data_IF_650058363398
#
_entry.id   IF_650058363398
#
_cell.length_a   1.000
_cell.length_b   1.000
_cell.length_c   1.000
_cell.angle_alpha   90.00
_cell.angle_beta   90.00
_cell.angle_gamma   90.00
#
_symmetry.space_group_name_H-M   'P 1'
#
loop_
_entity.id
_entity.type
_entity.pdbx_description
1 polymer ?
#
# COMPACT_ATOMS: atom_id res chain seq x y z
N UNK A 1 29.07 47.20 75.69
CA UNK A 1 29.76 46.47 75.01
C UNK A 1 29.82 44.78 75.34
N UNK A 2 29.29 43.97 75.22
CA UNK A 2 29.84 42.44 75.35
C UNK A 2 28.50 41.25 74.25
N UNK A 3 29.18 41.13 73.50
CA UNK A 3 28.60 39.96 72.81
C UNK A 3 27.99 38.61 73.09
N UNK A 4 26.81 38.29 73.19
CA UNK A 4 26.78 37.08 73.28
C UNK A 4 26.96 36.42 72.27
N UNK A 5 27.34 36.03 71.40
CA UNK A 5 27.24 34.86 70.19
C UNK A 5 26.22 33.35 70.68
N UNK A 6 25.27 33.41 70.46
CA UNK A 6 24.71 32.51 70.73
C UNK A 6 24.65 31.24 70.09
N UNK A 7 25.80 30.51 70.85
CA UNK A 7 26.14 29.10 70.22
C UNK A 7 24.75 27.99 69.66
N UNK A 8 24.18 27.58 68.75
CA UNK A 8 23.25 26.94 68.71
C UNK A 8 23.90 25.50 68.04
N UNK A 9 23.39 24.56 69.15
CA UNK A 9 23.88 23.24 69.11
C UNK A 9 23.30 22.21 67.59
N UNK A 10 24.18 22.55 66.32
CA UNK A 10 23.21 21.92 65.01
C UNK A 10 23.20 19.70 65.85
N UNK A 11 21.71 19.71 65.52
CA UNK A 11 21.79 18.22 65.21
C UNK A 11 22.89 17.38 65.09
N UNK A 12 23.27 16.42 64.95
CA UNK A 12 24.07 15.52 64.32
C UNK A 12 25.34 14.82 65.40
N UNK A 13 25.11 14.26 65.97
CA UNK A 13 26.24 13.18 66.62
C UNK A 13 27.73 13.79 66.57
N UNK A 14 28.19 14.53 66.97
CA UNK A 14 29.75 14.39 67.23
C UNK A 14 30.20 15.71 66.26
N UNK A 15 29.35 16.82 65.64
CA UNK A 15 30.08 17.83 64.60
C UNK A 15 31.05 18.85 65.66
N UNK A 16 31.83 19.34 65.22
CA UNK A 16 32.65 20.60 65.98
C UNK A 16 31.40 21.91 66.13
N UNK A 17 31.69 22.54 67.07
CA UNK A 17 30.84 23.24 67.57
C UNK A 17 31.00 25.06 66.60
N UNK A 18 30.20 25.43 65.55
CA UNK A 18 30.61 26.15 64.59
C UNK A 18 29.46 27.14 65.48
N UNK A 19 30.38 28.45 65.21
CA UNK A 19 29.26 29.66 65.40
C UNK A 19 27.91 29.82 64.63
N UNK A 20 26.93 30.22 65.23
CA UNK A 20 25.23 30.47 64.66
C UNK A 20 25.36 30.86 63.07
N UNK A 21 26.21 32.33 63.19
CA UNK A 21 26.95 33.19 61.67
C UNK A 21 27.84 32.42 61.49
N UNK A 22 29.05 31.58 61.43
CA UNK A 22 29.74 30.98 60.60
C UNK A 22 29.40 29.53 59.95
N UNK A 23 28.13 29.41 60.42
CA UNK A 23 26.89 27.71 59.76
C UNK A 23 26.47 28.23 58.49
N UNK A 24 25.47 29.68 59.27
CA UNK A 24 24.78 30.78 58.19
C UNK A 24 25.85 30.72 56.95
N UNK A 25 27.04 31.79 57.09
CA UNK A 25 28.16 31.78 55.98
C UNK A 25 28.50 30.61 54.88
N UNK A 26 28.88 29.48 56.00
CA UNK A 26 29.10 28.24 55.00
C UNK A 26 27.64 27.81 54.36
N UNK A 27 27.05 27.45 55.12
CA UNK A 27 25.79 27.25 54.34
C UNK A 27 25.01 28.04 52.91
N UNK A 28 25.30 29.39 52.87
CA UNK A 28 25.22 29.75 52.12
C UNK A 28 26.36 29.88 50.86
N UNK A 29 27.58 29.70 51.04
CA UNK A 29 28.56 29.50 50.16
C UNK A 29 28.44 27.89 49.68
N UNK A 30 27.73 26.83 50.55
CA UNK A 30 27.11 25.51 49.89
C UNK A 30 26.07 25.41 48.97
N UNK A 31 25.13 27.07 49.04
CA UNK A 31 24.28 26.67 47.77
C UNK A 31 24.47 27.66 46.65
N UNK A 32 26.14 28.48 46.80
CA UNK A 32 26.59 29.05 45.31
C UNK A 32 27.43 28.10 44.61
N UNK A 33 28.05 27.31 45.31
CA UNK A 33 28.80 26.35 44.59
C UNK A 33 28.01 24.90 43.67
N UNK A 34 26.73 24.78 44.88
CA UNK A 34 25.86 23.48 44.05
C UNK A 34 25.11 24.55 42.94
N UNK A 35 25.22 25.48 42.56
CA UNK A 35 24.11 26.80 41.80
C UNK A 35 25.30 26.90 40.65
N UNK A 36 26.52 27.01 41.28
CA UNK A 36 27.63 26.67 39.89
C UNK A 36 28.02 25.51 38.99
N UNK A 37 28.18 24.31 40.42
CA UNK A 37 28.35 23.38 39.68
C UNK A 37 26.90 23.10 38.85
N UNK A 38 25.76 23.06 39.13
CA UNK A 38 24.99 23.15 38.09
C UNK A 38 24.65 23.92 37.02
N UNK A 39 25.51 24.74 36.66
CA UNK A 39 25.88 25.04 35.83
C UNK A 39 24.68 26.60 35.67
N UNK A 40 24.23 27.28 36.81
CA UNK A 40 23.85 28.17 36.96
C UNK A 40 24.14 28.90 38.56
N UNK A 41 23.37 30.18 38.63
CA UNK A 41 23.75 31.15 39.27
C UNK A 41 22.26 31.32 40.49
N UNK A 42 22.79 31.78 41.80
CA UNK A 42 22.04 32.21 42.54
C UNK A 42 21.91 33.88 42.90
N UNK A 43 20.61 34.52 42.70
CA UNK A 43 20.64 35.88 42.87
C UNK A 43 20.31 35.99 44.30
N UNK A 44 19.49 35.77 45.32
CA UNK A 44 19.70 35.67 46.43
C UNK A 44 20.57 35.74 47.17
N UNK A 45 20.81 36.80 48.21
CA UNK A 45 22.02 37.35 48.75
C UNK A 45 22.38 36.92 50.13
N UNK A 46 21.03 36.89 50.62
CA UNK A 46 20.81 36.03 52.23
C UNK A 46 20.59 34.82 52.50
N UNK A 47 21.13 33.75 53.58
CA UNK A 47 20.42 32.82 54.14
C UNK A 47 19.32 33.15 54.86
N UNK A 48 18.34 32.87 54.39
CA UNK A 48 16.93 32.76 55.37
C UNK A 48 16.39 31.31 55.99
N UNK A 49 17.25 30.56 55.80
CA UNK A 49 16.66 29.26 56.51
C UNK A 49 16.51 27.88 55.42
N UNK A 50 16.75 26.50 55.58
CA UNK A 50 16.69 25.61 54.64
C UNK A 50 15.57 25.50 53.59
N UNK A 51 14.33 25.92 54.63
CA UNK A 51 12.93 26.26 53.42
C UNK A 51 12.29 27.15 53.32
N UNK A 52 12.95 28.22 52.98
CA UNK A 52 12.97 29.71 52.48
C UNK A 52 13.16 29.12 50.94
N UNK A 53 12.40 30.11 50.12
CA UNK A 53 12.73 30.48 48.75
C UNK A 53 14.24 31.31 48.20
N UNK A 54 14.72 30.82 47.27
CA UNK A 54 16.12 31.54 47.01
C UNK A 54 15.66 31.55 45.37
N UNK A 55 15.77 32.97 44.85
CA UNK A 55 15.96 33.15 43.50
C UNK A 55 16.81 32.68 42.63
N UNK A 56 17.54 31.16 41.64
CA UNK A 56 17.84 30.79 40.50
C UNK A 56 17.63 31.27 39.32
N UNK A 57 18.98 30.90 38.60
CA UNK A 57 18.94 31.42 37.08
C UNK A 57 20.11 29.82 36.30
N UNK A 58 19.17 28.92 36.07
CA UNK A 58 20.21 27.60 35.33
C UNK A 58 20.58 28.41 34.04
N UNK A 59 21.87 27.43 33.59
CA UNK A 59 22.34 27.44 31.94
C UNK A 59 21.60 27.62 31.09
N UNK A 60 20.26 27.17 30.95
CA UNK A 60 19.42 27.50 30.01
C UNK A 60 18.50 28.99 30.20
N UNK A 61 19.28 30.01 31.10
CA UNK A 61 18.30 30.74 31.25
C UNK A 61 16.75 31.19 31.89
N UNK A 62 16.46 30.06 32.31
CA UNK A 62 15.07 29.70 33.31
C UNK A 62 15.94 30.45 34.86
N UNK A 63 14.68 30.79 34.90
CA UNK A 63 14.44 31.70 36.59
C UNK A 63 13.74 30.98 37.60
N UNK A 64 13.60 30.80 38.18
CA UNK A 64 13.06 29.48 39.37
C UNK A 64 13.32 29.96 40.66
N UNK A 65 12.40 29.45 41.81
CA UNK A 65 12.73 29.79 42.83
C UNK A 65 12.71 28.21 43.27
N UNK A 66 13.48 27.85 44.55
CA UNK A 66 13.70 26.60 44.75
C UNK A 66 14.09 26.84 46.34
N UNK A 67 13.67 25.97 47.57
CA UNK A 67 14.83 26.08 48.38
C UNK A 67 15.41 25.74 48.59
N UNK A 68 16.79 26.14 49.55
CA UNK A 68 17.79 25.27 49.96
C UNK A 68 17.94 23.76 50.35
N UNK A 69 16.81 23.30 50.81
CA UNK A 69 17.29 21.67 50.82
C UNK A 69 17.06 21.00 49.80
N UNK A 70 16.03 21.84 48.86
CA UNK A 70 15.71 20.96 47.27
C UNK A 70 16.79 21.17 46.62
N UNK A 71 17.75 22.41 46.40
CA UNK A 71 18.61 22.73 45.84
C UNK A 71 19.92 21.38 46.17
N UNK A 72 20.02 21.54 47.58
CA UNK A 72 21.67 21.13 48.23
C UNK A 72 20.99 19.47 47.97
N UNK A 73 19.99 19.17 47.71
CA UNK A 73 19.29 17.16 47.29
C UNK A 73 19.39 17.19 45.88
N UNK A 74 19.33 17.92 45.44
CA UNK A 74 20.22 17.52 44.02
C UNK A 74 19.37 18.15 43.16
N UNK A 75 18.28 18.56 43.30
CA UNK A 75 17.00 18.87 42.25
C UNK A 75 17.14 20.32 42.24
N UNK A 76 17.61 20.49 40.87
CA UNK A 76 18.17 22.32 40.66
C UNK A 76 17.00 22.73 39.64
N UNK A 77 16.85 22.16 38.65
CA UNK A 77 15.63 23.12 37.46
C UNK A 77 14.84 22.18 37.33
N UNK A 78 13.69 22.46 37.28
CA UNK A 78 11.83 21.64 37.42
C UNK A 78 12.13 21.57 35.60
N UNK A 79 11.68 22.99 35.12
CA UNK A 79 11.96 23.00 33.36
C UNK A 79 12.78 22.12 32.73
N UNK A 80 14.46 22.17 32.85
CA UNK A 80 15.34 21.68 32.26
C UNK A 80 15.47 19.92 32.76
N UNK A 81 14.58 19.38 34.18
CA UNK A 81 14.50 18.00 34.37
C UNK A 81 13.25 17.84 33.21
N UNK A 82 12.09 18.42 33.16
CA UNK A 82 11.73 18.32 32.43
C UNK A 82 11.64 18.32 31.24
N UNK A 83 12.51 18.93 30.11
CA UNK A 83 12.40 18.93 28.94
C UNK A 83 13.88 17.65 28.49
N UNK A 84 14.68 17.33 29.60
CA UNK A 84 15.65 16.18 29.78
C UNK A 84 14.46 14.43 29.72
N UNK A 85 14.11 14.82 30.56
CA UNK A 85 12.89 13.41 30.54
C UNK A 85 11.60 13.47 29.32
N UNK A 86 11.65 14.65 28.79
CA UNK A 86 11.06 14.61 27.43
C UNK A 86 12.02 14.57 26.22
N UNK A 87 13.17 14.65 26.18
CA UNK A 87 13.81 13.71 25.38
C UNK A 87 14.33 12.73 25.68
N UNK A 88 14.40 12.25 26.21
CA UNK A 88 15.01 10.24 26.79
C UNK A 88 13.61 9.98 26.29
N UNK A 89 12.65 10.00 26.57
CA UNK A 89 11.42 9.54 26.03
C UNK A 89 11.16 9.64 24.56
N UNK A 90 11.63 10.71 24.01
CA UNK A 90 11.86 10.84 22.53
C UNK A 90 12.80 9.74 21.73
N UNK A 91 14.01 9.75 22.37
CA UNK A 91 14.60 8.50 22.19
C UNK A 91 14.67 7.27 22.46
N UNK A 92 14.46 6.85 23.54
CA UNK A 92 14.41 5.89 24.02
C UNK A 92 12.98 4.83 24.00
N UNK A 93 13.12 4.39 22.84
CA UNK A 93 11.74 3.21 22.59
C UNK A 93 10.42 3.95 22.16
N UNK A 94 10.14 5.31 22.26
CA UNK A 94 8.90 6.17 21.96
C UNK A 94 8.20 5.67 20.73
N UNK A 95 8.99 4.98 19.57
CA UNK A 95 8.40 5.23 18.77
C UNK A 95 8.23 3.55 18.06
N UNK A 96 8.46 2.52 18.86
CA UNK A 96 8.76 1.13 19.41
C UNK A 96 7.36 0.51 19.12
N UNK A 97 6.41 1.16 19.91
CA UNK A 97 4.75 0.68 19.78
C UNK A 97 4.05 1.08 18.60
N UNK A 98 4.63 2.18 18.28
CA UNK A 98 3.72 2.37 16.88
C UNK A 98 4.40 1.31 15.57
N UNK A 99 5.14 1.59 15.64
CA UNK A 99 6.52 0.51 14.59
C UNK A 99 5.54 -0.93 14.89
N UNK A 100 5.82 -1.49 16.18
CA UNK A 100 5.45 -3.10 16.49
C UNK A 100 3.38 -3.40 15.98
N UNK A 101 2.73 -1.82 16.15
CA UNK A 101 1.48 -1.97 15.84
C UNK A 101 1.60 -1.95 14.37
N UNK A 102 2.33 -1.72 14.02
CA UNK A 102 2.40 -1.34 12.02
C UNK A 102 2.53 -2.73 11.95
N UNK A 103 3.57 -3.70 12.10
CA UNK A 103 3.75 -4.61 11.83
C UNK A 103 2.62 -5.82 11.72
N UNK A 104 1.82 -5.61 13.40
CA UNK A 104 0.79 -6.70 13.94
C UNK A 104 -0.30 -6.42 12.85
N UNK A 105 0.01 -5.35 12.14
CA UNK A 105 -1.40 -4.51 11.35
C UNK A 105 -1.38 -5.08 9.89
N UNK A 106 0.09 -5.68 9.41
CA UNK A 106 0.73 -5.79 8.22
C UNK A 106 0.75 -4.80 7.72
N UNK A 107 1.30 -4.12 8.67
CA UNK A 107 1.60 -2.67 7.55
C UNK A 107 3.02 -1.61 8.23
N UNK A 108 3.44 -0.84 8.18
CA UNK A 108 4.62 -0.09 8.32
C UNK A 108 4.21 1.07 8.76
N UNK A 109 5.54 1.63 9.87
CA UNK A 109 5.42 2.73 10.12
C UNK A 109 6.96 3.85 9.10
N UNK A 110 6.59 4.65 8.57
CA UNK A 110 7.27 5.01 7.59
C UNK A 110 8.39 6.29 8.03
N UNK A 111 7.63 7.26 9.54
CA UNK A 111 8.28 7.82 10.19
C UNK A 111 9.67 7.23 11.27
N UNK A 112 10.82 7.73 11.40
CA UNK A 112 11.86 7.52 12.03
C UNK A 112 12.02 8.10 13.31
N UNK A 113 11.13 9.50 13.50
CA UNK A 113 11.07 10.09 15.02
C UNK A 113 9.96 10.04 15.78
N UNK A 114 10.56 9.92 16.92
CA UNK A 114 9.05 10.20 17.86
C UNK A 114 8.78 11.20 18.49
N UNK A 115 8.06 11.87 17.62
CA UNK A 115 7.42 13.57 17.94
C UNK A 115 6.57 13.29 18.97
N UNK A 116 6.21 12.80 20.03
CA UNK A 116 5.48 12.17 21.16
C UNK A 116 3.71 12.03 20.35
N UNK A 117 2.88 11.35 21.75
CA UNK A 117 2.05 10.50 21.36
C UNK A 117 0.89 11.45 20.26
N UNK A 118 0.92 12.57 20.42
CA UNK A 118 -0.02 13.16 19.40
C UNK A 118 0.46 13.71 18.29
N UNK A 119 2.21 13.16 17.56
CA UNK A 119 2.75 14.11 16.42
C UNK A 119 1.94 12.82 15.91
N UNK A 120 2.20 13.65 14.17
CA UNK A 120 1.84 12.55 13.16
C UNK A 120 2.48 11.97 12.79
N UNK A 121 2.45 10.54 12.29
CA UNK A 121 3.28 9.40 11.84
C UNK A 121 2.74 9.19 10.27
N UNK A 122 3.55 8.75 9.40
CA UNK A 122 3.70 8.31 8.06
C UNK A 122 3.26 7.22 8.44
N UNK A 123 2.42 6.47 7.70
CA UNK A 123 1.94 5.11 7.71
C UNK A 123 1.33 3.71 6.58
N UNK A 124 2.27 3.06 6.62
CA UNK A 124 1.81 2.13 4.80
C UNK A 124 1.31 0.91 5.39
N UNK A 125 -0.22 0.68 4.52
CA UNK A 125 -0.40 -0.57 5.05
C UNK A 125 -0.17 -1.65 3.92
N UNK A 126 -0.05 -3.22 4.18
CA UNK A 126 -0.34 -3.96 2.93
C UNK A 126 -0.77 -3.87 1.67
N UNK A 127 -1.78 -3.20 1.48
CA UNK A 127 -2.54 -2.48 0.66
C UNK A 127 -1.90 -1.71 -0.08
N UNK A 128 -0.61 -1.05 0.50
CA UNK A 128 0.03 0.29 -0.31
C UNK A 128 -0.61 1.51 0.07
N UNK A 129 -1.91 1.44 0.97
CA UNK A 129 -2.49 2.94 1.12
C UNK A 129 -1.42 3.40 2.08
N UNK A 130 -1.01 4.67 1.65
CA UNK A 130 -0.57 5.61 3.02
C UNK A 130 -1.19 6.37 3.64
N UNK A 131 -0.96 6.92 4.69
CA UNK A 131 -1.77 7.82 5.47
C UNK A 131 -0.62 8.59 6.89
N UNK A 132 -1.15 9.72 6.95
CA UNK A 132 -0.95 10.40 8.34
C UNK A 132 -1.90 10.36 9.63
N UNK A 133 -1.20 9.76 10.69
CA UNK A 133 -2.02 9.21 11.90
C UNK A 133 -1.44 10.02 12.92
N UNK A 134 -1.92 10.27 13.98
CA UNK A 134 -1.68 10.61 15.19
C UNK A 134 -1.08 9.64 16.11
N UNK A 135 0.30 9.45 16.83
CA UNK A 135 0.61 7.90 17.85
C UNK A 135 -0.39 7.10 18.61
N UNK A 136 -1.65 8.33 19.05
CA UNK A 136 -2.43 7.83 19.82
C UNK A 136 -3.52 6.90 18.82
N UNK A 137 -4.07 7.35 18.04
CA UNK A 137 -4.77 6.97 16.81
C UNK A 137 -4.39 5.92 16.78
N UNK A 138 -3.16 5.69 16.04
CA UNK A 138 -2.17 4.17 15.78
C UNK A 138 -2.80 3.37 16.52
N UNK A 139 -2.31 3.32 17.72
CA UNK A 139 -2.65 2.48 19.06
C UNK A 139 -4.20 1.90 18.93
N UNK A 140 -5.03 2.79 19.56
CA UNK A 140 -6.45 2.63 19.66
C UNK A 140 -7.56 2.67 18.75
N UNK A 141 -7.11 3.13 17.40
CA UNK A 141 -8.35 3.30 16.45
C UNK A 141 -8.08 2.70 15.44
N UNK A 142 -9.12 2.14 14.68
CA UNK A 142 -8.96 1.86 13.15
C UNK A 142 -7.56 1.68 12.15
N UNK A 143 -6.73 0.94 11.80
CA UNK A 143 -5.61 1.04 11.31
C UNK A 143 -5.47 1.84 10.06
N UNK A 144 -6.06 1.09 9.09
CA UNK A 144 -6.42 2.36 7.96
C UNK A 144 -8.02 2.06 7.73
N UNK A 145 -8.18 3.69 7.04
CA UNK A 145 -9.57 4.18 6.98
C UNK A 145 -10.04 3.08 6.34
N UNK A 146 -9.23 3.45 4.79
CA UNK A 146 -9.65 3.08 3.43
C UNK A 146 -10.17 1.16 4.02
N UNK A 147 -8.90 0.31 4.21
CA UNK A 147 -9.33 -0.84 4.62
C UNK A 147 -10.60 -1.46 5.57
N UNK A 148 -10.66 -0.19 6.60
CA UNK A 148 -11.87 -0.40 7.52
C UNK A 148 -13.04 -0.34 6.84
N UNK A 149 -13.28 0.56 5.91
CA UNK A 149 -14.68 1.41 5.15
C UNK A 149 -14.66 0.38 3.73
N UNK A 150 -13.66 -0.29 3.28
CA UNK A 150 -13.82 -1.21 2.39
C UNK A 150 -14.43 -2.78 3.03
N UNK A 151 -13.67 -3.35 4.58
CA UNK A 151 -14.79 -3.94 5.51
C UNK A 151 -16.15 -3.75 5.83
N UNK A 152 -16.44 -2.68 5.90
CA UNK A 152 -18.24 -2.15 6.38
C UNK A 152 -18.53 -2.18 4.91
N UNK A 153 -18.34 -1.93 4.15
CA UNK A 153 -19.55 -1.55 2.78
C UNK A 153 -19.12 -3.52 2.23
N UNK A 154 -18.43 -4.06 2.29
CA UNK A 154 -18.55 -5.64 1.89
C UNK A 154 -17.95 -6.44 2.57
N UNK A 155 -18.40 -7.19 3.67
CA UNK A 155 -17.93 -7.85 5.06
C UNK A 155 -17.46 -9.17 4.17
N UNK A 156 -17.86 -9.53 3.16
CA UNK A 156 -17.68 -10.80 2.67
C UNK A 156 -17.35 -10.76 0.89
N UNK A 157 -16.99 -9.38 1.10
CA UNK A 157 -16.38 -8.65 -0.28
C UNK A 157 -15.42 -10.28 -1.03
N UNK A 158 -14.58 -10.89 -0.14
CA UNK A 158 -13.76 -11.70 -1.24
C UNK A 158 -14.42 -13.08 -1.32
N UNK A 159 -15.05 -13.82 -0.30
CA UNK A 159 -16.43 -14.90 -0.64
C UNK A 159 -17.11 -14.94 -1.89
N UNK A 160 -17.56 -13.26 -2.02
CA UNK A 160 -18.72 -13.23 -2.93
C UNK A 160 -17.65 -13.11 -4.48
N UNK A 161 -16.63 -12.89 -4.33
CA UNK A 161 -15.47 -13.36 -5.51
C UNK A 161 -15.42 -14.93 -6.11
N UNK A 162 -15.25 -15.24 -4.72
CA UNK A 162 -14.13 -16.72 -4.93
C UNK A 162 -15.80 -17.80 -5.32
N UNK A 163 -16.61 -17.59 -4.18
CA UNK A 163 -18.00 -17.76 -5.77
C UNK A 163 -18.71 -17.74 -6.81
N UNK A 164 -18.78 -16.14 -7.10
CA UNK A 164 -18.51 -16.12 -8.53
C UNK A 164 -17.40 -16.79 -9.04
N UNK A 165 -16.50 -17.06 -9.05
CA UNK A 165 -15.93 -17.55 -9.58
C UNK A 165 -15.42 -19.20 -9.79
N UNK A 166 -16.50 -19.93 -8.74
CA UNK A 166 -16.45 -21.34 -8.21
C UNK A 166 -17.70 -21.02 -9.49
N UNK A 167 -18.73 -20.49 -9.46
CA UNK A 167 -19.91 -20.41 -10.84
C UNK A 167 -19.73 -20.31 -12.17
N UNK A 168 -18.18 -19.90 -12.09
CA UNK A 168 -17.55 -19.73 -13.87
C UNK A 168 -16.81 -21.34 -14.30
N UNK A 169 -16.50 -22.03 -13.43
CA UNK A 169 -15.54 -22.93 -13.52
C UNK A 169 -14.27 -22.56 -12.69
N UNK A 170 -13.83 -21.87 -11.99
CA UNK A 170 -12.86 -21.61 -11.89
C UNK A 170 -12.62 -21.28 -10.17
N UNK A 171 -10.98 -20.50 -10.07
CA UNK A 171 -11.26 -20.21 -8.65
C UNK A 171 -10.41 -18.77 -8.66
N UNK A 172 -10.48 -17.95 -7.80
CA UNK A 172 -9.83 -16.76 -6.81
C UNK A 172 -8.77 -16.89 -6.23
N UNK A 173 -7.84 -16.80 -6.82
CA UNK A 173 -6.32 -17.08 -6.11
C UNK A 173 -5.89 -16.41 -5.01
N UNK A 174 -6.87 -14.96 -5.04
CA UNK A 174 -6.61 -13.80 -4.10
C UNK A 174 -6.84 -15.01 -2.45
N UNK A 175 -5.89 -14.14 -1.28
CA UNK A 175 -6.14 -14.72 -0.08
C UNK A 175 -6.81 -13.82 0.63
N UNK A 176 -6.90 -12.28 0.40
CA UNK A 176 -7.33 -10.96 1.04
C UNK A 176 -8.44 -9.86 0.13
N UNK A 177 -9.66 -10.18 0.35
CA UNK A 177 -10.27 -8.75 0.02
C UNK A 177 -9.63 -7.60 0.17
N UNK A 178 -9.48 -6.64 -0.92
CA UNK A 178 -9.00 -5.30 -0.24
C UNK A 178 -10.30 -4.43 -0.79
N UNK A 179 -10.93 -3.67 -1.70
CA UNK A 179 -12.10 -3.44 -2.22
C UNK A 179 -12.15 -4.41 -3.43
N UNK A 180 -13.84 -3.83 -3.58
CA UNK A 180 -14.02 -3.89 -5.27
C UNK A 180 -13.38 -3.74 -6.06
N UNK A 181 -12.86 -2.14 -6.80
CA UNK A 181 -12.28 -2.14 -7.09
C UNK A 181 -10.64 -2.00 -7.39
N UNK A 182 -10.09 -2.96 -6.77
CA UNK A 182 -9.14 -3.69 -6.50
C UNK A 182 -8.75 -5.37 -7.65
N UNK A 183 -7.49 -5.05 -8.21
CA UNK A 183 -7.57 -6.43 -9.07
C UNK A 183 -6.93 -7.66 -8.39
N UNK A 184 -7.50 -8.45 -8.76
CA UNK A 184 -7.47 -9.89 -8.34
C UNK A 184 -6.87 -10.92 -8.68
N UNK A 185 -6.14 -11.83 -8.74
CA UNK A 185 -5.93 -13.13 -9.46
C UNK A 185 -7.19 -14.12 -9.53
N UNK A 186 -7.25 -14.28 -11.22
CA UNK A 186 -8.31 -15.53 -10.90
C UNK A 186 -7.46 -16.59 -12.28
N UNK A 187 -8.35 -18.01 -12.21
CA UNK A 187 -8.01 -18.97 -13.02
C UNK A 187 -8.94 -19.53 -13.21
N UNK A 188 -9.08 -19.59 -14.74
CA UNK A 188 -10.43 -20.50 -15.28
C UNK A 188 -10.25 -22.12 -15.01
N UNK A 189 -11.09 -23.09 -15.67
CA UNK A 189 -11.10 -24.45 -15.79
C UNK A 189 -9.90 -24.66 -16.54
N UNK A 190 -9.72 -23.97 -18.03
CA UNK A 190 -8.86 -24.02 -18.82
C UNK A 190 -8.03 -23.91 -18.48
N UNK A 191 -7.09 -23.57 -17.35
CA UNK A 191 -5.97 -23.26 -16.29
C UNK A 191 -5.24 -21.70 -17.03
N UNK A 192 -5.59 -20.94 -17.31
CA UNK A 192 -5.83 -19.14 -17.57
C UNK A 192 -5.73 -18.86 -16.57
N UNK A 193 -4.31 -18.25 -16.12
CA UNK A 193 -4.65 -16.95 -15.27
C UNK A 193 -4.65 -15.26 -15.70
N UNK A 194 -5.18 -14.81 -15.19
CA UNK A 194 -5.35 -13.16 -15.51
C UNK A 194 -5.98 -12.61 -13.92
N UNK A 195 -5.54 -11.03 -14.30
CA UNK A 195 -6.01 -9.88 -12.93
C UNK A 195 -7.25 -9.52 -13.80
N UNK A 196 -8.25 -9.64 -13.17
CA UNK A 196 -9.36 -8.71 -13.05
C UNK A 196 -9.52 -8.12 -11.98
N UNK A 197 -10.47 -6.68 -12.25
CA UNK A 197 -11.08 -6.30 -11.17
C UNK A 197 -12.28 -6.74 -10.66
N UNK A 198 -12.62 -6.70 -9.63
CA UNK A 198 -13.61 -7.71 -8.62
C UNK A 198 -15.20 -6.98 -9.05
N UNK A 199 -14.95 -5.55 -9.60
CA UNK A 199 -16.66 -5.24 -10.09
C UNK A 199 -16.87 -5.95 -11.60
N UNK A 200 -15.65 -5.80 -12.39
CA UNK A 200 -16.07 -6.99 -13.47
C UNK A 200 -16.57 -8.61 -13.37
N UNK A 201 -15.75 -8.87 -12.62
CA UNK A 201 -15.80 -10.14 -12.22
C UNK A 201 -17.45 -10.44 -11.58
N UNK A 202 -17.91 -9.58 -10.77
CA UNK A 202 -19.28 -9.45 -10.01
C UNK A 202 -20.29 -8.64 -11.26
N UNK A 203 -20.41 -8.21 -12.31
CA UNK A 203 -20.76 -8.11 -13.43
C UNK A 203 -21.19 -9.33 -14.75
N UNK A 204 -20.05 -10.23 -14.55
CA UNK A 204 -19.83 -11.64 -15.10
C UNK A 204 -19.08 -11.59 -16.31
N UNK A 205 -18.00 -10.69 -15.95
CA UNK A 205 -16.75 -11.05 -17.03
C UNK A 205 -15.73 -11.85 -16.83
N UNK A 206 -15.56 -12.60 -17.64
CA UNK A 206 -14.79 -13.86 -17.09
C UNK A 206 -13.50 -14.18 -17.89
N UNK A 207 -12.85 -15.24 -18.00
CA UNK A 207 -11.73 -15.22 -18.67
C UNK A 207 -11.51 -14.92 -20.06
N UNK A 208 -10.85 -13.71 -20.49
CA UNK A 208 -10.71 -12.88 -21.83
C UNK A 208 -9.98 -13.87 -23.07
N UNK A 209 -8.79 -14.64 -22.15
CA UNK A 209 -8.80 -15.91 -23.34
C UNK A 209 -9.56 -16.60 -23.70
N UNK A 210 -10.22 -17.57 -22.83
CA UNK A 210 -11.52 -18.68 -23.38
C UNK A 210 -12.37 -17.65 -24.33
N UNK A 211 -12.57 -16.32 -23.44
CA UNK A 211 -14.08 -16.07 -24.67
C UNK A 211 -13.22 -15.53 -25.75
N UNK A 212 -11.94 -15.24 -26.22
CA UNK A 212 -11.29 -15.07 -27.31
C UNK A 212 -11.30 -16.26 -28.33
N UNK A 213 -10.92 -17.14 -27.77
CA UNK A 213 -10.47 -18.66 -28.54
C UNK A 213 -12.04 -19.27 -29.00
N UNK A 214 -12.90 -19.31 -27.90
CA UNK A 214 -14.22 -19.84 -28.52
C UNK A 214 -14.67 -18.71 -29.37
N UNK A 215 -14.74 -17.56 -29.30
CA UNK A 215 -15.45 -16.59 -30.43
C UNK A 215 -14.62 -16.91 -31.96
N UNK A 216 -13.05 -17.62 -31.41
CA UNK A 216 -12.46 -17.31 -33.01
C UNK A 216 -12.63 -18.85 -33.40
N UNK A 217 -12.73 -19.95 -32.50
CA UNK A 217 -13.44 -21.37 -33.25
C UNK A 217 -15.22 -21.40 -33.79
N UNK A 218 -15.83 -20.61 -33.00
CA UNK A 218 -17.13 -20.07 -33.62
C UNK A 218 -17.08 -19.67 -34.83
N UNK A 219 -15.90 -18.68 -34.96
CA UNK A 219 -16.19 -17.81 -36.26
C UNK A 219 -15.73 -18.50 -37.63
N UNK A 220 -14.62 -19.64 -37.52
CA UNK A 220 -14.21 -20.48 -38.19
C UNK A 220 -15.06 -21.64 -38.58
N UNK A 221 -16.42 -21.86 -37.81
CA UNK A 221 -17.24 -22.44 -37.68
C UNK A 221 -18.24 -22.43 -38.84
N UNK A 222 -18.74 -21.08 -38.48
CA UNK A 222 -19.66 -19.88 -39.73
C UNK A 222 -18.80 -20.07 -40.50
N UNK A 223 -17.13 -19.79 -40.98
CA UNK A 223 -16.72 -20.11 -42.42
C UNK A 223 -16.91 -21.11 -43.31
N UNK A 224 -16.45 -22.08 -42.69
CA UNK A 224 -17.07 -23.48 -43.00
C UNK A 224 -18.64 -23.89 -43.24
N UNK A 225 -19.79 -23.52 -42.44
CA UNK A 225 -20.83 -23.45 -43.10
C UNK A 225 -21.43 -22.55 -44.35
N UNK A 226 -20.51 -21.19 -44.37
CA UNK A 226 -20.76 -20.37 -45.43
C UNK A 226 -20.22 -21.14 -46.80
N UNK A 227 -19.11 -21.91 -46.53
CA UNK A 227 -18.36 -22.18 -47.51
C UNK A 227 -19.19 -23.77 -48.22
N UNK A 228 -19.71 -24.22 -47.49
CA UNK A 228 -20.73 -25.43 -47.38
C UNK A 228 -21.99 -25.01 -48.20
N UNK A 229 -22.84 -24.09 -47.62
CA UNK A 229 -23.55 -23.46 -48.55
C UNK A 229 -23.60 -23.24 -49.91
N UNK A 230 -22.08 -22.65 -49.79
CA UNK A 230 -21.67 -22.61 -51.57
C UNK A 230 -21.37 -23.49 -52.27
N UNK A 231 -20.91 -24.82 -51.89
CA UNK A 231 -20.70 -26.12 -52.08
C UNK A 231 -19.08 -25.97 -51.96
N UNK A 232 -18.40 -25.55 -51.44
CA UNK A 232 -17.29 -25.20 -51.65
C UNK A 232 -16.79 -25.48 -49.62
N UNK A 233 -15.32 -25.23 -49.62
CA UNK A 233 -14.59 -25.68 -47.96
C UNK A 233 -13.86 -24.83 -47.81
N UNK A 234 -14.23 -23.88 -46.33
CA UNK A 234 -13.09 -23.44 -46.09
C UNK A 234 -12.31 -24.35 -45.88
N UNK A 235 -10.81 -23.59 -46.30
CA UNK A 235 -9.33 -25.02 -45.92
C UNK A 235 -8.78 -24.41 -44.82
N UNK A 236 -9.06 -22.94 -44.49
CA UNK A 236 -8.20 -22.60 -42.97
C UNK A 236 -8.75 -23.15 -41.60
N UNK A 237 -7.80 -23.27 -41.00
CA UNK A 237 -8.12 -23.92 -39.94
C UNK A 237 -8.42 -23.05 -38.73
N UNK A 238 -7.91 -22.02 -38.68
CA UNK A 238 -8.33 -20.68 -38.13
C UNK A 238 -8.52 -19.63 -37.96
N UNK A 239 -9.46 -18.96 -37.50
CA UNK A 239 -9.73 -17.48 -37.54
C UNK A 239 -9.40 -16.47 -36.96
N UNK A 240 -9.27 -15.69 -37.43
CA UNK A 240 -8.13 -14.38 -36.79
C UNK A 240 -8.70 -13.06 -36.72
N UNK A 241 -9.20 -12.71 -37.50
CA UNK A 241 -10.33 -11.66 -37.44
C UNK A 241 -10.91 -11.54 -39.14
N UNK A 242 -12.06 -10.41 -39.56
CA UNK A 242 -12.79 -10.13 -40.70
C UNK A 242 -11.87 -9.72 -41.89
N UNK A 243 -10.61 -9.24 -41.68
CA UNK A 243 -9.41 -8.60 -42.63
C UNK A 243 -8.58 -9.76 -42.91
N UNK A 244 -7.93 -10.62 -41.85
CA UNK A 244 -7.12 -11.67 -42.19
C UNK A 244 -8.00 -12.66 -43.79
N UNK A 245 -6.98 -13.08 -44.21
CA UNK A 245 -7.70 -14.17 -45.59
C UNK A 245 -7.65 -15.04 -45.09
N UNK A 246 -8.67 -15.77 -45.74
CA UNK A 246 -8.80 -17.36 -45.26
C UNK A 246 -8.89 -17.54 -46.74
N UNK A 247 -8.05 -19.31 -46.59
CA UNK A 247 -7.97 -19.92 -48.23
C UNK A 247 -9.59 -20.70 -48.04
N UNK A 248 -9.87 -21.24 -48.99
CA UNK A 248 -11.05 -21.61 -49.72
C UNK A 248 -10.93 -22.39 -50.94
N UNK A 249 -12.28 -23.26 -50.97
CA UNK A 249 -12.27 -24.28 -52.59
C UNK A 249 -13.62 -24.26 -52.17
N UNK A 250 -13.57 -23.95 -54.32
CA UNK A 250 -15.15 -24.40 -54.59
C UNK A 250 -14.93 -25.72 -55.19
N UNK A 251 -16.49 -26.02 -55.37
CA UNK A 251 -16.73 -26.96 -55.68
C UNK A 251 -16.26 -27.84 -57.12
N UNK A 252 -15.44 -26.72 -57.89
CA UNK A 252 -14.91 -27.44 -59.09
C UNK A 252 -13.23 -27.64 -58.45
N UNK A 253 -12.69 -27.31 -57.49
CA UNK A 253 -11.36 -27.49 -56.39
C UNK A 253 -10.77 -25.99 -57.11
N UNK A 254 -10.99 -25.38 -57.35
CA UNK A 254 -10.73 -23.93 -57.70
C UNK A 254 -10.36 -23.16 -56.05
N UNK A 255 -8.43 -23.24 -55.97
CA UNK A 255 -7.88 -22.30 -54.56
C UNK A 255 -7.87 -21.06 -54.59
N UNK A 256 -8.39 -20.09 -53.80
CA UNK A 256 -8.09 -18.66 -53.88
C UNK A 256 -7.65 -18.14 -52.11
N UNK A 257 -7.18 -17.15 -51.77
CA UNK A 257 -7.04 -16.40 -51.04
C UNK A 257 -8.26 -15.04 -50.60
N UNK A 258 -9.33 -15.17 -49.63
CA UNK A 258 -10.14 -14.03 -49.72
C UNK A 258 -10.40 -13.32 -47.91
N UNK A 259 -10.57 -12.39 -48.13
CA UNK A 259 -11.59 -11.87 -46.02
C UNK A 259 -12.81 -12.86 -46.09
N UNK A 260 -13.07 -12.78 -44.86
CA UNK A 260 -14.51 -13.47 -44.58
C UNK A 260 -15.53 -12.62 -45.08
N UNK A 261 -15.22 -11.37 -44.92
CA UNK A 261 -16.33 -9.78 -45.08
C UNK A 261 -16.50 -10.16 -46.30
N UNK A 262 -15.73 -10.51 -47.58
CA UNK A 262 -15.85 -10.51 -48.92
C UNK A 262 -16.50 -11.69 -49.66
N UNK A 263 -16.18 -12.77 -48.87
CA UNK A 263 -16.85 -13.95 -48.89
C UNK A 263 -18.73 -14.21 -48.35
N UNK A 264 -18.94 -13.66 -47.00
CA UNK A 264 -19.81 -13.66 -46.74
C UNK A 264 -21.35 -12.84 -47.28
N UNK A 265 -20.32 -11.56 -48.44
CA UNK A 265 -21.48 -10.91 -49.48
C UNK A 265 -21.56 -11.85 -50.27
N UNK A 266 -22.99 -11.01 -51.00
CA UNK A 266 -23.57 -11.58 -51.83
C UNK A 266 -22.45 -11.37 -53.46
N UNK A 267 -21.31 -11.22 -52.85
CA UNK A 267 -20.13 -11.21 -54.84
C UNK A 267 -20.29 -12.48 -54.95
N UNK A 268 -19.35 -12.44 -56.14
CA UNK A 268 -19.00 -13.46 -56.94
C UNK A 268 -17.94 -14.54 -55.84
N UNK A 269 -18.71 -16.01 -55.73
CA UNK A 269 -18.15 -17.19 -54.76
C UNK A 269 -16.70 -17.22 -55.29
N UNK A 270 -16.75 -17.86 -56.37
CA UNK A 270 -15.35 -18.23 -57.13
C UNK A 270 -15.21 -17.37 -58.44
N UNK A 271 -14.32 -16.54 -58.25
CA UNK A 271 -13.94 -15.93 -59.85
C UNK A 271 -13.36 -16.81 -60.61
N UNK A 272 -12.94 -18.00 -60.75
CA UNK A 272 -12.80 -18.85 -61.76
C UNK A 272 -14.24 -18.95 -62.18
N UNK A 273 -14.89 -19.29 -61.46
CA UNK A 273 -16.30 -20.07 -61.89
C UNK A 273 -17.38 -19.26 -62.69
N UNK A 274 -16.84 -18.08 -62.08
CA UNK A 274 -17.94 -16.97 -62.74
C UNK A 274 -17.28 -16.61 -64.09
N UNK A 275 -15.85 -16.75 -64.30
CA UNK A 275 -15.15 -16.60 -65.61
C UNK A 275 -15.56 -18.16 -66.37
N UNK A 276 -15.37 -18.69 -66.38
CA UNK A 276 -16.05 -19.90 -66.83
C UNK A 276 -17.69 -20.02 -67.00
N UNK A 277 -18.45 -19.23 -66.31
CA UNK A 277 -20.42 -19.31 -66.37
C UNK A 277 -20.34 -18.22 -67.58
N UNK A 278 -18.91 -17.60 -68.05
CA UNK A 278 -19.57 -16.57 -69.07
C UNK A 278 -19.05 -17.11 -70.17
N UNK A 279 -18.40 -18.11 -70.26
CA UNK A 279 -17.80 -18.73 -71.54
C UNK A 279 -18.55 -19.53 -72.26
N UNK A 280 -19.34 -19.24 -73.13
CA UNK A 280 -20.60 -20.25 -74.43
C UNK A 280 -19.82 -20.81 -74.90
N UNK A 281 -18.71 -20.73 -75.74
CA UNK A 281 -18.56 -22.31 -76.54
C UNK A 281 -17.84 -23.02 -75.93
N UNK A 282 -18.06 -23.89 -76.26
CA UNK A 282 -17.77 -24.85 -75.45
C UNK A 282 -16.43 -26.01 -75.66
N UNK A 283 -15.83 -25.60 -76.54
CA UNK A 283 -14.75 -26.01 -76.99
C UNK A 283 -13.14 -25.02 -77.28
N UNK A 284 -12.65 -23.85 -76.33
CA UNK A 284 -12.28 -22.45 -76.37
C UNK A 284 -10.49 -23.19 -75.95
N UNK A 285 -9.83 -22.27 -76.00
CA UNK A 285 -8.46 -22.67 -75.34
C UNK A 285 -8.36 -21.94 -74.09
N UNK A 286 -9.35 -20.61 -73.39
CA UNK A 286 -10.12 -19.91 -72.80
C UNK A 286 -10.77 -20.73 -71.84
N UNK A 287 -11.51 -21.48 -72.06
CA UNK A 287 -12.00 -22.18 -71.03
C UNK A 287 -11.10 -23.32 -70.29
N UNK A 288 -10.10 -23.95 -71.19
CA UNK A 288 -9.25 -25.13 -70.29
C UNK A 288 -8.23 -23.94 -69.70
N UNK A 289 -8.14 -22.59 -69.39
CA UNK A 289 -7.76 -21.65 -68.13
C UNK A 289 -8.24 -21.72 -66.99
N UNK A 290 -9.55 -22.07 -66.92
CA UNK A 290 -9.74 -21.77 -65.61
C UNK A 290 -10.72 -23.50 -65.14
N UNK A 291 -10.63 -24.29 -66.30
CA UNK A 291 -10.54 -25.88 -65.71
C UNK A 291 -9.80 -26.26 -64.59
N UNK A 292 -9.69 -26.88 -63.30
CA UNK A 292 -9.01 -27.72 -62.52
C UNK A 292 -8.55 -28.72 -63.45
N UNK A 293 -6.87 -28.78 -63.60
CA UNK A 293 -6.91 -30.02 -63.68
C UNK A 293 -6.49 -31.16 -62.61
N UNK A 294 -7.49 -31.66 -62.66
CA UNK A 294 -7.31 -32.85 -61.95
C UNK A 294 -6.77 -33.61 -61.72
N UNK A 295 -5.45 -33.29 -61.04
CA UNK A 295 -4.60 -34.53 -60.58
C UNK A 295 -4.92 -35.85 -60.87
N UNK A 296 -4.96 -36.70 -61.76
CA UNK A 296 -4.82 -38.14 -61.56
C UNK A 296 -3.82 -38.67 -60.42
N UNK A 297 -4.70 -38.58 -59.34
CA UNK A 297 -3.56 -39.17 -58.43
C UNK A 297 -2.81 -40.69 -58.77
N UNK A 298 -1.63 -40.75 -58.57
CA UNK A 298 -0.92 -42.36 -59.12
C UNK A 298 -1.68 -44.02 -57.85
#
# INVERSE_FOLDING_TARGET
MSGASFMLRVRGRGGPLICHQCWIKKTLIRIYDVAHQAGGLCLSKRYRGKHANYRFVCAAGHKFEATAASVLGGHWCAKCSTERRSERRRYQGGLKPIQDRARERGGECLSTVYDGRMAKYRLRCGSGHEWEAAGYDVLRKAWCQECSSDRKRMPDGLAKLQEKAAEQGGRCLASRYQRIQARYPFQCERGHEWMAWGTEILKGHWCPTCRTEDRQRQAIELMRSIAADRGGICVSEHYVDNNTKLKWECARGHRWWARPRQVSSAGNWCAQCQYLSQITLEKTRRKRRYEVVKSSEP
#
